data_IF_780757626428
#
_entry.id   IF_780757626428
#
_cell.length_a   1.000
_cell.length_b   1.000
_cell.length_c   1.000
_cell.angle_alpha   90.00
_cell.angle_beta   90.00
_cell.angle_gamma   90.00
#
_symmetry.space_group_name_H-M   'P 1'
#
loop_
_entity.id
_entity.type
_entity.pdbx_description
1 polymer ?
#
# COMPACT_ATOMS: atom_id res chain seq x y z
N UNK A 1 1.14 7.01 -25.48
CA UNK A 1 0.73 6.65 -23.50
C UNK A 1 1.07 5.60 -23.18
N UNK A 2 1.67 5.18 -22.42
CA UNK A 2 2.42 3.51 -22.27
C UNK A 2 1.74 2.73 -21.78
N UNK A 3 1.98 1.47 -21.88
CA UNK A 3 0.95 0.32 -21.44
C UNK A 3 0.39 0.46 -19.85
N UNK A 4 1.39 1.21 -18.99
CA UNK A 4 1.45 0.87 -17.66
C UNK A 4 -0.14 2.29 -17.46
N UNK A 5 -0.10 3.39 -18.61
CA UNK A 5 -0.63 4.36 -18.11
C UNK A 5 -2.36 3.79 -19.07
N UNK A 6 -1.92 3.42 -19.63
CA UNK A 6 -3.48 2.60 -20.10
C UNK A 6 -4.36 1.89 -19.25
N UNK A 7 -3.00 0.54 -18.21
CA UNK A 7 -3.70 -0.19 -17.69
C UNK A 7 -4.35 0.99 -16.48
N UNK A 8 -3.57 1.81 -16.02
CA UNK A 8 -4.07 3.03 -15.05
C UNK A 8 -5.45 3.31 -14.83
N UNK A 9 -5.50 4.05 -16.21
CA UNK A 9 -6.79 4.98 -16.97
C UNK A 9 -7.80 3.34 -16.84
N UNK A 10 -8.09 2.25 -17.13
CA UNK A 10 -8.72 1.39 -17.26
C UNK A 10 -9.34 0.75 -15.82
N UNK A 11 -8.42 0.53 -14.82
CA UNK A 11 -8.15 0.14 -13.59
C UNK A 11 -9.22 1.67 -13.01
N UNK A 12 -8.91 2.66 -12.94
CA UNK A 12 -9.15 3.42 -12.08
C UNK A 12 -10.65 3.82 -12.43
N UNK A 13 -11.14 3.47 -13.25
CA UNK A 13 -12.70 3.92 -13.79
C UNK A 13 -13.60 2.51 -13.06
N UNK A 14 -13.17 1.81 -12.28
CA UNK A 14 -14.18 1.29 -11.65
C UNK A 14 -14.70 1.70 -10.46
N UNK A 15 -15.74 1.60 -10.01
CA UNK A 15 -16.52 1.86 -9.01
C UNK A 15 -16.33 0.59 -7.84
N UNK A 16 -15.84 0.76 -6.69
CA UNK A 16 -15.73 0.07 -5.65
C UNK A 16 -17.34 0.57 -4.90
N UNK A 17 -17.71 -0.65 -5.07
CA UNK A 17 -18.95 -0.89 -3.96
C UNK A 17 -18.87 -1.50 -2.40
N UNK A 18 -17.87 -2.10 -2.62
CA UNK A 18 -17.54 -2.69 -0.98
C UNK A 18 -16.01 -2.63 -0.41
N UNK A 19 -15.40 -1.78 -0.23
CA UNK A 19 -14.11 -1.26 0.39
C UNK A 19 -13.50 -2.12 1.60
N UNK A 20 -14.72 -3.28 2.47
CA UNK A 20 -14.35 -4.04 3.77
C UNK A 20 -13.58 -5.24 3.40
N UNK A 21 -12.65 -5.31 3.91
CA UNK A 21 -11.48 -6.65 4.07
C UNK A 21 -12.86 -7.85 4.16
N UNK A 22 -12.29 -8.89 3.51
CA UNK A 22 -12.96 -10.44 3.59
C UNK A 22 -12.57 -10.80 5.33
N UNK A 23 -12.88 -11.73 5.53
CA UNK A 23 -12.69 -12.55 7.35
C UNK A 23 -11.39 -13.79 6.54
N UNK A 24 -11.09 -13.57 5.81
CA UNK A 24 -10.29 -14.59 5.34
C UNK A 24 -8.96 -14.07 5.35
N UNK A 25 -9.52 -13.00 4.80
CA UNK A 25 -8.35 -12.27 3.88
C UNK A 25 -7.84 -11.23 5.43
N UNK A 26 -8.58 -10.69 6.31
CA UNK A 26 -8.17 -10.04 7.39
C UNK A 26 -7.78 -11.21 8.18
N UNK A 27 -7.79 -12.06 8.38
CA UNK A 27 -7.14 -13.14 9.49
C UNK A 27 -5.63 -13.75 8.74
N UNK A 28 -5.50 -13.69 7.86
CA UNK A 28 -4.25 -13.64 6.98
C UNK A 28 -3.34 -12.58 6.88
N UNK A 29 -3.73 -11.25 6.84
CA UNK A 29 -3.31 -10.25 7.06
C UNK A 29 -2.38 -9.91 8.90
N UNK A 30 -3.60 -10.12 9.59
CA UNK A 30 -3.62 -10.49 10.79
C UNK A 30 -2.50 -11.66 11.53
N UNK A 31 -2.51 -12.29 10.67
CA UNK A 31 -0.60 -13.08 10.89
C UNK A 31 0.40 -12.85 10.46
N UNK A 32 0.08 -12.20 9.39
CA UNK A 32 1.44 -11.90 8.78
C UNK A 32 1.93 -10.26 9.69
N UNK A 33 1.29 -9.83 10.54
CA UNK A 33 1.51 -8.24 10.67
C UNK A 33 1.56 -8.32 12.81
N UNK A 34 0.70 -9.08 13.12
CA UNK A 34 1.22 -9.97 14.48
C UNK A 34 2.39 -9.34 15.38
N UNK A 35 2.27 -8.55 15.95
CA UNK A 35 3.60 -8.42 16.74
C UNK A 35 4.80 -7.73 16.24
N UNK A 36 4.30 -6.92 15.06
CA UNK A 36 5.48 -6.40 14.26
C UNK A 36 5.23 -4.99 13.99
N UNK A 37 6.54 -4.17 13.52
CA UNK A 37 6.92 -2.52 13.44
C UNK A 37 5.98 -2.75 11.84
N UNK A 38 4.90 -2.20 11.27
CA UNK A 38 4.36 -2.12 10.09
C UNK A 38 4.24 -0.69 9.93
N UNK A 39 4.46 -0.49 8.15
CA UNK A 39 3.74 0.79 7.17
C UNK A 39 2.97 0.25 6.86
N UNK A 40 1.53 1.28 6.97
CA UNK A 40 0.43 1.10 5.99
C UNK A 40 0.28 2.36 5.53
N UNK A 41 -0.61 2.10 4.32
CA UNK A 41 -1.54 3.55 3.86
C UNK A 41 -2.21 4.09 4.42
N UNK A 42 -2.58 4.95 4.62
CA UNK A 42 -4.17 5.27 5.33
C UNK A 42 -5.11 5.29 3.64
N UNK A 43 -6.02 4.44 3.62
CA UNK A 43 -6.79 4.01 2.33
C UNK A 43 -7.46 5.52 1.97
N UNK A 44 -7.10 5.69 0.43
CA UNK A 44 -8.25 6.54 -0.40
C UNK A 44 -8.89 6.11 -1.17
N UNK A 45 -10.30 6.61 -1.57
CA UNK A 45 -11.66 5.92 -1.61
C UNK A 45 -12.10 4.92 -2.27
N UNK A 46 -10.85 4.28 -3.40
CA UNK A 46 -10.94 2.99 -4.23
C UNK A 46 -9.95 2.20 -3.31
N UNK A 47 -9.31 2.55 -2.58
CA UNK A 47 -8.44 1.40 -1.56
C UNK A 47 -8.89 0.20 -0.86
N UNK A 48 -8.50 -0.71 -0.12
CA UNK A 48 -9.25 -1.50 0.71
C UNK A 48 -9.30 -0.98 2.39
N UNK A 49 -10.05 -0.80 2.96
CA UNK A 49 -9.99 -0.05 4.44
C UNK A 49 -9.43 -1.40 5.19
N UNK A 50 -8.11 -1.63 5.33
CA UNK A 50 -7.52 -2.89 6.17
C UNK A 50 -7.40 -2.04 7.58
N UNK A 51 -7.20 -0.81 8.46
CA UNK A 51 -7.23 -0.60 9.70
C UNK A 51 -7.87 -1.47 10.31
N UNK A 52 -9.45 -1.81 10.25
CA UNK A 52 -9.72 -2.50 11.37
C UNK A 52 -9.19 -3.53 11.61
N UNK A 53 -8.25 -4.23 11.24
CA UNK A 53 -7.36 -5.52 11.16
C UNK A 53 -5.87 -5.73 11.92
N UNK A 54 -5.54 -4.29 11.79
CA UNK A 54 -4.17 -3.87 12.26
C UNK A 54 -4.25 -3.81 14.03
N UNK A 55 -4.93 -4.06 14.54
CA UNK A 55 -5.09 -3.76 15.93
C UNK A 55 -3.80 -4.81 16.67
N UNK A 56 -3.45 -5.83 16.34
CA UNK A 56 -2.55 -6.62 16.95
C UNK A 56 -0.93 -6.11 16.50
N UNK A 57 -0.94 -5.00 15.95
CA UNK A 57 0.32 -4.51 15.52
C UNK A 57 1.41 -4.12 16.43
N UNK A 58 2.36 -4.37 16.97
CA UNK A 58 3.66 -3.45 18.07
C UNK A 58 3.48 -1.97 17.38
N UNK A 59 3.74 -1.51 16.49
CA UNK A 59 3.78 -0.35 16.25
C UNK A 59 3.33 0.33 14.70
N UNK A 60 2.41 0.98 14.99
CA UNK A 60 1.66 1.29 13.36
C UNK A 60 2.30 2.61 12.46
N UNK A 61 2.98 2.92 11.61
CA UNK A 61 3.55 3.82 11.02
C UNK A 61 2.89 4.29 9.63
N UNK A 62 2.68 5.02 8.51
CA UNK A 62 2.27 5.49 7.46
C UNK A 62 3.55 6.46 7.14
N UNK A 63 3.19 6.84 5.42
CA UNK A 63 4.42 7.53 4.60
C UNK A 63 3.37 8.99 4.63
N UNK A 64 4.38 9.54 4.26
CA UNK A 64 4.28 11.43 4.09
C UNK A 64 5.32 11.87 3.16
N UNK A 65 4.93 12.73 2.25
CA UNK A 65 5.79 13.44 0.89
C UNK A 65 6.90 13.95 1.95
N UNK A 66 8.00 14.06 1.75
CA UNK A 66 8.85 15.05 2.38
C UNK A 66 10.05 15.38 1.03
N UNK A 67 10.25 16.59 0.43
CA UNK A 67 10.91 16.59 -0.68
C UNK A 67 10.47 16.00 -1.87
N UNK A 68 9.82 15.77 -2.44
CA UNK A 68 9.20 14.83 -3.37
C UNK A 68 9.58 12.86 -3.58
N UNK A 69 9.93 12.74 -2.27
CA UNK A 69 10.22 11.07 -1.31
C UNK A 69 9.04 10.93 -0.56
N UNK A 70 9.47 10.04 -0.23
CA UNK A 70 8.06 9.49 0.94
C UNK A 70 9.29 8.90 1.95
N UNK A 71 8.60 9.45 3.15
CA UNK A 71 9.13 8.78 4.11
C UNK A 71 8.49 8.57 5.43
N UNK A 72 8.55 7.73 6.43
CA UNK A 72 7.65 7.17 7.38
C UNK A 72 7.70 8.23 8.72
N UNK A 73 6.62 8.29 9.19
CA UNK A 73 6.10 8.79 10.56
C UNK A 73 5.47 8.19 11.13
N UNK A 74 5.07 8.04 12.46
CA UNK A 74 4.16 7.13 13.27
C UNK A 74 2.83 7.50 12.86
N UNK A 75 2.21 6.74 12.52
CA UNK A 75 0.44 6.69 12.17
C UNK A 75 -0.28 7.36 13.92
N UNK A 76 -0.67 8.88 13.63
CA UNK A 76 -1.27 9.24 14.88
C UNK A 76 -1.91 10.55 14.30
N UNK A 77 -3.31 10.35 14.87
CA UNK A 77 -4.64 11.75 14.28
C UNK A 77 -3.70 12.60 15.10
N UNK A 78 -4.36 14.13 14.50
CA UNK A 78 -5.22 14.54 13.63
C UNK A 78 -4.18 14.07 12.58
N UNK A 79 -5.68 14.01 11.19
CA UNK A 79 -4.83 13.88 10.03
C UNK A 79 -5.06 15.00 9.52
N UNK A 80 -4.56 15.37 7.78
CA UNK A 80 -3.99 16.31 7.40
C UNK A 80 -4.45 16.09 5.78
N UNK A 81 -5.52 15.99 4.89
CA UNK A 81 -5.94 16.01 3.26
C UNK A 81 -4.52 16.84 2.78
N UNK A 82 -3.96 16.06 2.19
CA UNK A 82 -2.76 16.97 1.32
C UNK A 82 -3.60 17.38 0.12
N UNK A 83 -2.90 18.05 -1.23
CA UNK A 83 -3.44 18.84 -2.40
C UNK A 83 -3.65 17.36 -3.59
N UNK A 84 -2.95 16.30 -3.09
CA UNK A 84 -3.18 15.06 -3.93
C UNK A 84 -4.10 14.57 -3.27
N UNK A 85 -5.12 14.44 -1.96
CA UNK A 85 -6.23 13.89 -1.33
C UNK A 85 -5.77 13.25 -0.88
N UNK A 86 -4.15 12.95 -0.20
CA UNK A 86 -3.61 11.90 0.73
C UNK A 86 -3.71 12.45 1.59
N UNK A 87 -4.22 11.60 2.99
CA UNK A 87 -3.84 11.70 4.20
C UNK A 87 -2.56 11.54 4.72
N UNK A 88 -2.15 12.78 5.75
CA UNK A 88 -0.79 12.48 6.33
C UNK A 88 -1.51 12.70 7.58
N UNK A 89 -0.44 12.37 8.66
CA UNK A 89 -0.37 13.06 10.26
C UNK A 89 -0.74 14.22 10.03
N UNK A 90 -0.89 15.29 11.34
CA UNK A 90 -0.30 16.69 11.78
C UNK A 90 1.07 16.59 12.03
N UNK A 91 0.66 15.88 13.11
CA UNK A 91 2.37 15.67 13.60
C UNK A 91 3.07 14.72 13.19
N UNK A 92 4.11 14.77 12.58
CA UNK A 92 4.57 13.90 12.18
C UNK A 92 5.89 13.90 13.01
N UNK A 93 6.02 12.45 13.75
CA UNK A 93 7.20 11.83 14.57
C UNK A 93 7.78 10.72 13.69
N UNK A 94 8.61 11.22 13.03
CA UNK A 94 10.19 10.04 12.31
C UNK A 94 10.24 8.76 12.36
N UNK A 95 9.99 7.87 11.54
CA UNK A 95 10.25 6.77 12.01
C UNK A 95 11.39 6.28 11.17
N UNK A 96 12.34 5.58 11.21
CA UNK A 96 13.17 4.69 10.06
C UNK A 96 13.51 3.39 10.38
N UNK A 97 12.38 2.44 11.27
CA UNK A 97 12.17 1.29 11.20
C UNK A 97 11.11 0.89 10.62
N UNK A 98 10.83 -0.32 10.32
CA UNK A 98 9.75 -0.85 9.97
C UNK A 98 9.74 -2.74 9.38
N UNK A 99 9.04 -3.35 9.72
CA UNK A 99 9.14 -5.06 9.53
C UNK A 99 8.41 -5.25 8.33
N UNK A 100 7.44 -5.08 7.85
CA UNK A 100 6.55 -5.22 7.41
C UNK A 100 5.73 -3.37 6.28
N UNK A 101 5.83 -3.69 5.11
CA UNK A 101 4.86 -2.75 4.51
C UNK A 101 3.14 -3.45 3.85
N UNK A 102 2.57 -2.15 4.18
CA UNK A 102 1.28 -2.93 3.27
C UNK A 102 0.94 -1.68 2.54
N UNK A 103 1.21 -2.16 1.00
CA UNK A 103 1.85 -1.28 -0.28
C UNK A 103 0.99 -1.09 -0.85
N UNK A 104 0.22 -0.15 -1.22
CA UNK A 104 -1.01 0.42 -2.27
C UNK A 104 -0.66 0.33 -3.90
N UNK A 105 -1.59 0.31 -4.37
CA UNK A 105 -1.40 0.31 -5.64
C UNK A 105 -2.67 -0.37 -6.47
N UNK A 106 -2.85 0.11 -7.67
CA UNK A 106 -4.09 -0.05 -8.69
C UNK A 106 -4.12 -1.07 -9.72
N UNK A 107 -2.85 -1.91 -9.41
CA UNK A 107 -3.18 -3.39 -9.53
C UNK A 107 -1.86 -4.31 -9.43
N UNK A 108 -1.93 -5.11 -9.26
CA UNK A 108 -1.40 -6.59 -8.77
C UNK A 108 -1.22 -7.98 -9.69
N UNK A 109 -0.42 -8.31 -9.72
CA UNK A 109 -0.28 -9.73 -10.44
C UNK A 109 0.24 -10.67 -9.04
N UNK A 110 -0.59 -12.25 -9.35
CA UNK A 110 -0.15 -13.11 -8.10
C UNK A 110 0.96 -13.62 -8.33
N UNK A 111 2.37 -12.66 -9.07
CA UNK A 111 3.46 -12.77 -8.66
C UNK A 111 4.31 -12.10 -8.12
N UNK A 112 3.35 -10.98 -7.26
CA UNK A 112 4.18 -9.99 -6.74
C UNK A 112 4.48 -8.28 -7.60
N UNK A 113 3.56 -8.50 -8.71
CA UNK A 113 4.14 -7.51 -9.68
C UNK A 113 3.07 -6.03 -9.15
N UNK A 114 3.64 -5.26 -9.21
CA UNK A 114 2.63 -4.02 -8.78
C UNK A 114 2.70 -2.81 -9.79
N UNK A 115 1.35 -2.43 -9.72
CA UNK A 115 1.24 -0.93 -10.24
C UNK A 115 0.89 0.20 -9.58
N UNK A 116 1.81 0.93 -9.45
CA UNK A 116 1.72 2.01 -8.44
C UNK A 116 0.80 2.97 -9.54
N UNK A 117 0.53 4.55 -8.76
CA UNK A 117 -0.09 5.35 -9.49
C UNK A 117 1.00 6.27 -10.28
N UNK A 118 1.99 5.91 -10.65
CA UNK A 118 3.16 6.66 -11.72
C UNK A 118 4.55 7.16 -11.25
N UNK A 119 4.53 8.02 -10.17
CA UNK A 119 5.61 8.59 -9.06
C UNK A 119 6.57 7.76 -8.96
N UNK A 120 6.50 6.67 -8.81
CA UNK A 120 7.96 5.48 -8.54
C UNK A 120 8.49 5.91 -6.94
N UNK A 121 7.43 6.39 -6.27
CA UNK A 121 7.77 6.93 -4.36
C UNK A 121 7.92 5.61 -3.74
N UNK A 122 7.04 4.69 -4.18
CA UNK A 122 6.85 3.40 -3.07
C UNK A 122 7.96 2.71 -3.55
N UNK A 123 8.72 2.42 -4.88
CA UNK A 123 9.38 2.04 -5.16
C UNK A 123 10.99 2.20 -4.62
N UNK A 124 11.07 3.54 -4.54
CA UNK A 124 12.11 4.17 -3.84
C UNK A 124 12.51 4.14 -2.48
N UNK A 125 11.22 4.01 -2.15
CA UNK A 125 11.10 3.57 -0.34
C UNK A 125 11.11 2.38 -0.26
N UNK A 126 10.68 1.08 -0.77
CA UNK A 126 10.85 0.32 -0.26
C UNK A 126 12.52 -0.35 -0.76
N UNK A 127 12.97 0.60 -1.72
CA UNK A 127 14.46 0.06 -1.79
C UNK A 127 15.58 0.35 -0.26
N UNK A 128 15.24 1.10 0.68
CA UNK A 128 15.66 1.18 1.50
C UNK A 128 15.70 0.30 2.75
N UNK A 129 14.63 -0.28 2.41
CA UNK A 129 13.95 -1.46 3.68
C UNK A 129 14.12 -3.06 2.97
N UNK A 130 15.20 -3.19 2.31
CA UNK A 130 15.01 -4.43 1.36
C UNK A 130 14.70 -5.91 2.15
N UNK A 131 14.68 -6.11 3.42
CA UNK A 131 14.79 -6.72 4.60
C UNK A 131 13.24 -6.89 4.76
N UNK A 132 12.53 -6.08 4.54
CA UNK A 132 11.26 -5.43 5.17
C UNK A 132 10.35 -6.07 4.50
N UNK A 133 9.06 -7.36 4.90
CA UNK A 133 8.18 -7.74 4.41
C UNK A 133 7.04 -6.53 3.56
N UNK A 134 6.94 -7.36 2.34
CA UNK A 134 5.43 -6.22 1.09
C UNK A 134 4.99 -6.73 1.05
N UNK A 135 3.43 -6.67 1.61
CA UNK A 135 2.18 -6.86 0.89
C UNK A 135 1.45 -6.24 0.30
N UNK A 136 1.23 -6.69 -0.94
CA UNK A 136 0.15 -6.16 -1.73
C UNK A 136 -1.51 -6.57 -1.22
N UNK A 137 -2.34 -5.66 -1.28
CA UNK A 137 -3.74 -5.70 -0.77
C UNK A 137 -4.85 -5.54 -1.57
N UNK A 138 -5.57 -6.35 -2.68
CA UNK A 138 -6.12 -5.64 -3.87
C UNK A 138 -7.64 -6.21 -4.04
N UNK A 139 -8.82 -6.01 -4.43
CA UNK A 139 -9.77 -6.44 -5.08
C UNK A 139 -9.98 -7.22 -5.90
N UNK A 140 -10.43 -8.65 -6.35
CA UNK A 140 -10.21 -9.24 -7.24
C UNK A 140 -9.63 -8.65 -9.02
N UNK A 141 -10.44 -7.00 -9.14
CA UNK A 141 -10.52 -7.22 -10.42
C UNK A 141 -9.29 -6.53 -10.35
N UNK A 142 -8.46 -6.42 -9.45
CA UNK A 142 -7.19 -5.44 -9.76
C UNK A 142 -6.06 -6.83 -9.76
N UNK A 143 -6.21 -7.73 -9.53
CA UNK A 143 -5.59 -8.89 -9.42
C UNK A 143 -5.55 -9.12 -11.33
N UNK A 144 -4.46 -8.99 -11.59
CA UNK A 144 -4.54 -8.48 -13.39
C UNK A 144 -3.08 -10.00 -13.49
N UNK A 145 -3.52 -10.54 -14.91
CA UNK A 145 -2.06 -11.31 -15.23
C UNK A 145 -1.14 -10.89 -15.42
N UNK A 146 -0.98 -9.59 -16.36
CA UNK A 146 0.55 -8.83 -16.35
C UNK A 146 0.86 -7.66 -16.38
N UNK A 147 1.88 -7.41 -15.69
CA UNK A 147 2.22 -5.95 -15.83
C UNK A 147 3.54 -5.53 -16.13
N UNK A 148 4.13 -4.73 -17.29
CA UNK A 148 5.32 -4.38 -17.50
C UNK A 148 6.06 -4.26 -16.74
N UNK A 149 7.06 -4.51 -16.19
CA UNK A 149 8.22 -4.85 -15.58
C UNK A 149 8.89 -3.57 -16.02
N UNK A 150 9.93 -2.77 -14.88
CA UNK A 150 10.60 -2.05 -15.03
C UNK A 150 11.78 -2.17 -14.16
N UNK A 151 13.09 -2.14 -14.38
CA UNK A 151 13.91 -2.28 -13.55
C UNK A 151 14.28 -1.85 -12.17
N UNK A 152 13.64 -0.64 -11.42
CA UNK A 152 13.15 -0.18 -10.73
C UNK A 152 12.48 -0.96 -9.83
N UNK A 153 11.53 -1.13 -10.33
CA UNK A 153 10.08 -2.11 -9.97
C UNK A 153 10.30 -3.04 -8.87
N UNK A 154 10.04 -3.00 -7.44
CA UNK A 154 10.06 -3.59 -6.67
C UNK A 154 8.74 -4.60 -5.99
N UNK A 155 9.55 -5.92 -6.23
CA UNK A 155 8.30 -6.53 -6.23
C UNK A 155 7.39 -7.08 -4.74
N UNK A 156 6.47 -7.41 -4.58
CA UNK A 156 5.13 -7.44 -3.49
C UNK A 156 5.60 -9.09 -3.28
N UNK A 157 6.06 -9.31 -1.83
CA UNK A 157 6.20 -10.57 -1.16
C UNK A 157 5.25 -11.40 -1.10
N UNK A 158 4.22 -10.68 -0.87
CA UNK A 158 2.36 -11.27 -0.48
C UNK A 158 1.70 -10.19 -1.64
N UNK A 159 0.52 -11.09 -2.22
CA UNK A 159 -0.69 -10.53 -3.04
C UNK A 159 -1.43 -10.92 -2.66
N UNK A 160 -2.27 -10.13 -1.61
CA UNK A 160 -4.00 -10.69 -0.87
C UNK A 160 -5.13 -10.29 -1.63
N UNK A 161 -5.29 -10.98 -2.29
CA UNK A 161 -7.24 -10.52 -3.03
C UNK A 161 -8.43 -10.65 -2.22
N UNK A 162 -8.79 -9.58 -2.00
CA UNK A 162 -10.01 -9.36 -1.37
C UNK A 162 -11.45 -10.13 -2.10
N UNK A 163 -12.02 -11.05 -2.19
CA UNK A 163 -12.43 -11.62 -2.94
C UNK A 163 -14.16 -11.63 -2.52
#
# INVERSE_FOLDING_TARGET
MTEKNNLRSNLLKHNILNDKLSDEIGTKLQQLVSDRIICTYIPLGSEINILPVLSNTSEMNTTFMLDDELEICSYSAPFIKQQNGILEPVNKIIRNNTEVFIVPGVAFTKFGSRLGRGGGHYDTLLKKYPNALKIGICHDFQLIKDIPLEEHDIPMDYVLTNI
#
